data_IF_065011119899
#
_entry.id   IF_065011119899
#
_cell.length_a   1.000
_cell.length_b   1.000
_cell.length_c   1.000
_cell.angle_alpha   90.00
_cell.angle_beta   90.00
_cell.angle_gamma   90.00
#
_symmetry.space_group_name_H-M   'P 1'
#
loop_
_entity.id
_entity.type
_entity.pdbx_description
1 polymer ?
#
# COMPACT_ATOMS: atom_id res chain seq x y z
N UNK A 1 16.00 -9.87 24.76
CA UNK A 1 15.30 -10.60 23.62
C UNK A 1 15.96 -10.28 22.28
N UNK A 2 15.53 -10.90 21.03
CA UNK A 2 16.07 -11.23 20.19
C UNK A 2 15.29 -9.96 19.15
N UNK A 3 15.74 -9.45 18.02
CA UNK A 3 15.13 -8.47 17.11
C UNK A 3 14.43 -10.27 16.45
N UNK A 4 13.27 -9.76 15.99
CA UNK A 4 12.02 -10.77 15.02
C UNK A 4 11.72 -10.26 13.20
N UNK A 5 12.09 -10.95 12.49
CA UNK A 5 11.34 -10.42 11.58
C UNK A 5 9.89 -11.05 11.64
N UNK A 6 9.01 -10.19 11.33
CA UNK A 6 7.50 -10.46 11.81
C UNK A 6 7.07 -10.26 10.21
N UNK A 7 6.67 -11.82 9.49
CA UNK A 7 5.70 -11.69 8.25
C UNK A 7 4.19 -11.44 8.83
N UNK A 8 4.01 -10.52 7.46
CA UNK A 8 2.52 -10.04 7.93
C UNK A 8 1.34 -11.41 7.08
N UNK A 9 1.60 -12.49 7.01
CA UNK A 9 1.25 -12.91 5.91
C UNK A 9 0.41 -13.88 7.20
N UNK A 10 0.26 -14.66 8.55
CA UNK A 10 -0.45 -15.04 8.96
C UNK A 10 -1.60 -14.18 9.55
N UNK A 11 -1.30 -12.53 9.67
CA UNK A 11 -2.51 -11.48 9.49
C UNK A 11 -3.40 -11.51 8.33
N UNK A 12 -2.67 -11.67 7.01
CA UNK A 12 -3.14 -11.97 5.63
C UNK A 12 -3.80 -12.73 5.43
N UNK A 13 -3.77 -13.82 5.68
CA UNK A 13 -4.38 -14.97 5.89
C UNK A 13 -5.55 -15.74 6.25
N UNK A 14 -5.74 -15.03 7.69
CA UNK A 14 -7.07 -14.37 8.30
C UNK A 14 -7.44 -13.77 7.95
N UNK A 15 -7.19 -12.53 7.42
CA UNK A 15 -8.14 -11.37 7.02
C UNK A 15 -8.55 -12.04 5.51
N UNK A 16 -8.17 -12.57 4.71
CA UNK A 16 -8.39 -13.30 3.58
C UNK A 16 -9.91 -14.29 3.65
N UNK A 17 -9.76 -14.79 4.71
CA UNK A 17 -10.54 -16.10 5.16
C UNK A 17 -12.74 -15.35 5.40
N UNK A 18 -11.74 -14.29 6.45
CA UNK A 18 -13.01 -13.16 6.99
C UNK A 18 -13.56 -12.59 5.57
N UNK A 19 -13.07 -11.83 4.94
CA UNK A 19 -13.22 -11.35 3.75
C UNK A 19 -14.20 -12.40 2.56
N UNK A 20 -13.28 -13.64 2.61
CA UNK A 20 -14.33 -14.80 1.69
C UNK A 20 -15.56 -14.75 2.21
N UNK A 21 -15.26 -15.16 3.61
CA UNK A 21 -17.26 -15.31 4.10
C UNK A 21 -17.84 -14.28 4.05
N UNK A 22 -17.47 -12.84 3.93
CA UNK A 22 -18.38 -12.07 4.06
C UNK A 22 -19.02 -11.73 2.43
N UNK A 23 -17.97 -11.70 1.38
CA UNK A 23 -18.17 -12.15 0.33
C UNK A 23 -19.44 -13.10 -0.08
N UNK A 24 -19.73 -13.95 0.26
CA UNK A 24 -20.26 -15.25 0.13
C UNK A 24 -21.77 -14.72 0.36
N UNK A 25 -22.10 -13.97 1.47
CA UNK A 25 -23.49 -13.38 1.78
C UNK A 25 -23.58 -11.89 0.89
N UNK A 26 -23.14 -11.77 -0.40
CA UNK A 26 -22.98 -10.21 -0.67
C UNK A 26 -23.94 -11.03 -2.27
N UNK A 27 -24.96 -10.00 -2.14
CA UNK A 27 -25.94 -10.75 -3.76
C UNK A 27 -25.10 -10.68 -5.10
N UNK A 28 -24.19 -10.44 -5.75
CA UNK A 28 -22.79 -10.62 -6.64
C UNK A 28 -21.85 -10.62 -5.83
N UNK A 29 -20.61 -10.96 -6.52
CA UNK A 29 -19.48 -10.92 -6.63
C UNK A 29 -19.14 -9.17 -6.68
N UNK A 30 -18.09 -8.69 -5.97
CA UNK A 30 -17.46 -7.43 -6.01
C UNK A 30 -16.94 -7.70 -7.14
N UNK A 31 -16.58 -6.32 -8.51
CA UNK A 31 -15.93 -6.55 -9.44
C UNK A 31 -14.88 -4.98 -9.30
N UNK A 32 -13.52 -5.87 -9.49
CA UNK A 32 -12.32 -4.41 -9.73
C UNK A 32 -12.26 -4.58 -10.68
N UNK A 33 -11.96 -3.45 -11.64
CA UNK A 33 -11.27 -2.63 -13.02
C UNK A 33 -9.93 -2.54 -12.55
N UNK A 34 -8.95 -3.20 -13.00
CA UNK A 34 -7.28 -2.72 -13.04
C UNK A 34 -7.35 -1.80 -14.05
N UNK A 35 -7.02 -0.70 -14.54
CA UNK A 35 -6.37 -0.50 -15.82
C UNK A 35 -4.78 -0.30 -15.87
N UNK A 36 -3.91 -0.76 -16.39
CA UNK A 36 -2.87 -0.69 -16.67
C UNK A 36 -2.43 0.27 -18.05
N UNK A 37 -1.25 1.49 -17.98
CA UNK A 37 -0.99 1.67 -19.07
C UNK A 37 0.29 0.87 -19.65
N UNK A 38 0.56 0.55 -20.62
CA UNK A 38 1.99 -0.28 -21.22
C UNK A 38 2.17 -1.64 -20.69
N UNK A 39 2.80 -2.47 -20.82
CA UNK A 39 3.66 -3.74 -20.44
C UNK A 39 5.07 -3.67 -19.80
N UNK A 40 4.53 -3.11 -18.42
CA UNK A 40 5.56 -3.12 -17.69
C UNK A 40 5.71 -4.48 -16.60
N UNK A 41 6.92 -4.96 -16.61
CA UNK A 41 7.40 -6.23 -16.21
C UNK A 41 6.52 -6.80 -14.67
N UNK A 42 7.31 -5.10 -13.63
CA UNK A 42 7.15 -5.04 -12.37
C UNK A 42 5.33 -4.70 -12.20
N UNK A 43 4.53 -3.97 -13.22
CA UNK A 43 3.26 -4.12 -12.97
C UNK A 43 2.52 -5.27 -13.28
N UNK A 44 2.95 -6.20 -14.11
CA UNK A 44 2.90 -7.60 -14.59
C UNK A 44 3.09 -8.56 -12.82
N UNK A 45 3.55 -8.86 -12.88
CA UNK A 45 4.08 -9.20 -11.14
C UNK A 45 3.05 -8.94 -10.41
N UNK A 46 2.67 -7.55 -9.92
CA UNK A 46 2.01 -7.36 -9.04
C UNK A 46 0.37 -7.08 -9.68
N UNK A 47 -0.05 -7.16 -10.59
CA UNK A 47 -1.57 -7.27 -11.61
C UNK A 47 -1.40 -9.19 -11.24
N UNK A 48 -0.85 -9.90 -11.25
CA UNK A 48 -0.89 -11.16 -11.10
C UNK A 48 -1.16 -11.65 -9.71
N UNK A 49 -0.57 -11.18 -8.67
CA UNK A 49 -0.95 -11.22 -7.28
C UNK A 49 -2.28 -10.60 -6.96
N UNK A 50 -2.57 -9.83 -7.36
CA UNK A 50 -3.63 -9.15 -7.12
C UNK A 50 -5.02 -10.27 -7.59
N UNK A 51 -4.82 -10.86 -8.93
CA UNK A 51 -5.85 -11.53 -9.25
C UNK A 51 -5.83 -12.89 -8.75
N UNK A 52 -4.56 -13.20 -8.32
CA UNK A 52 -4.78 -14.37 -7.67
C UNK A 52 -5.68 -14.37 -6.13
N UNK A 53 -5.51 -13.25 -5.39
CA UNK A 53 -6.02 -12.45 -4.15
C UNK A 53 -7.32 -12.60 -4.31
N UNK A 54 -7.67 -11.44 -5.72
CA UNK A 54 -9.07 -11.77 -6.16
C UNK A 54 -9.89 -12.96 -6.17
N UNK A 55 -9.17 -14.17 -7.28
CA UNK A 55 -9.72 -15.30 -7.20
C UNK A 55 -9.92 -16.29 -5.92
N UNK A 56 -9.36 -15.73 -4.95
CA UNK A 56 -9.02 -16.56 -3.82
C UNK A 56 -10.35 -16.28 -2.74
N UNK A 57 -10.66 -14.92 -2.83
CA UNK A 57 -11.70 -14.20 -1.87
C UNK A 57 -13.02 -14.35 -2.43
N UNK A 58 -13.11 -14.54 -4.14
CA UNK A 58 -14.07 -14.53 -4.69
C UNK A 58 -14.38 -12.75 -4.98
N UNK A 59 -13.75 -11.95 -5.50
CA UNK A 59 -13.57 -11.07 -6.32
C UNK A 59 -13.60 -11.14 -7.50
N UNK A 60 -14.42 -10.34 -8.31
CA UNK A 60 -14.47 -10.16 -9.98
C UNK A 60 -13.28 -9.39 -10.51
N UNK A 61 -11.78 -9.80 -11.39
CA UNK A 61 -11.40 -8.65 -11.54
C UNK A 61 -11.02 -8.96 -13.00
N UNK A 62 -11.17 -7.78 -13.43
CA UNK A 62 -11.06 -6.87 -14.95
C UNK A 62 -9.99 -6.20 -15.37
N UNK A 63 -9.20 -6.54 -16.17
CA UNK A 63 -8.16 -6.07 -16.11
C UNK A 63 -7.89 -5.42 -17.61
N UNK A 64 -7.60 -4.13 -17.96
CA UNK A 64 -7.94 -2.87 -19.16
C UNK A 64 -6.21 -2.76 -19.59
N UNK A 65 -5.94 -3.22 -21.05
CA UNK A 65 -4.29 -2.34 -20.57
C UNK A 65 -4.76 -1.51 -21.97
N UNK A 66 -3.98 -0.73 -21.93
CA UNK A 66 -4.07 0.79 -22.57
C UNK A 66 -2.71 0.72 -23.02
N UNK A 67 -2.25 1.10 -24.64
CA UNK A 67 -0.85 0.67 -25.01
C UNK A 67 -0.33 2.29 -25.48
N UNK A 68 0.15 2.82 -24.77
CA UNK A 68 0.56 4.46 -24.64
C UNK A 68 1.49 4.42 -26.35
N UNK A 69 1.55 3.69 -26.86
CA UNK A 69 2.37 4.27 -28.23
C UNK A 69 0.96 4.56 -28.84
N UNK A 70 0.18 4.13 -28.97
CA UNK A 70 -1.01 4.40 -30.39
C UNK A 70 -2.09 5.68 -29.50
N UNK A 71 -2.04 5.51 -27.73
CA UNK A 71 -2.66 6.28 -27.16
C UNK A 71 -2.81 7.88 -27.09
N UNK A 72 -3.54 8.91 -26.74
CA UNK A 72 -3.03 10.26 -26.25
C UNK A 72 -3.82 10.30 -24.83
N UNK A 73 -3.56 11.28 -24.28
CA UNK A 73 -4.02 11.81 -22.60
C UNK A 73 -5.70 11.51 -22.88
N UNK A 74 -6.36 12.46 -23.82
CA UNK A 74 -8.05 12.23 -23.90
C UNK A 74 -8.60 11.48 -24.33
N UNK A 75 -7.57 10.01 -24.84
CA UNK A 75 -8.12 8.70 -24.97
C UNK A 75 -8.31 7.74 -24.11
N UNK A 76 -7.38 8.11 -23.07
CA UNK A 76 -7.00 7.50 -22.18
C UNK A 76 -7.83 7.72 -21.06
N UNK A 77 -8.48 9.40 -20.92
CA UNK A 77 -9.01 9.75 -19.95
C UNK A 77 -11.19 9.44 -20.74
N UNK A 78 -11.06 9.25 -21.80
CA UNK A 78 -12.34 9.02 -22.32
C UNK A 78 -12.13 7.10 -22.10
N UNK A 79 -11.40 6.51 -21.82
CA UNK A 79 -11.57 5.12 -21.36
C UNK A 79 -11.54 5.29 -19.97
N UNK A 80 -10.94 5.68 -19.19
CA UNK A 80 -11.25 5.56 -17.45
C UNK A 80 -12.91 5.93 -17.75
N UNK A 81 -13.23 7.65 -18.46
CA UNK A 81 -14.51 7.69 -18.03
C UNK A 81 -15.47 6.35 -18.66
N UNK A 82 -15.48 5.87 -19.69
CA UNK A 82 -16.35 4.78 -20.13
C UNK A 82 -16.11 3.64 -18.93
N UNK A 83 -15.40 3.12 -18.41
CA UNK A 83 -15.28 2.49 -17.01
C UNK A 83 -15.84 2.74 -15.73
N UNK A 84 -15.60 3.93 -15.29
CA UNK A 84 -16.59 4.73 -14.54
C UNK A 84 -17.98 4.35 -14.15
N UNK A 85 -18.18 4.60 -15.57
CA UNK A 85 -19.60 4.32 -15.56
C UNK A 85 -20.16 2.73 -16.54
N UNK A 86 -19.61 1.62 -16.41
CA UNK A 86 -19.61 0.57 -15.90
C UNK A 86 -20.06 -0.38 -14.41
N UNK A 87 -20.32 -1.29 -14.58
CA UNK A 87 -20.94 -2.16 -12.86
C UNK A 87 -19.00 -2.18 -12.60
N UNK A 88 -18.24 -1.87 -12.83
CA UNK A 88 -17.20 -1.92 -11.93
C UNK A 88 -17.93 -1.32 -10.07
N UNK A 89 -17.32 -1.69 -9.45
CA UNK A 89 -17.52 -1.59 -7.46
C UNK A 89 -15.73 -0.59 -7.63
N UNK A 90 -14.90 -1.37 -8.26
CA UNK A 90 -13.75 -0.52 -7.66
C UNK A 90 -12.78 -0.17 -8.62
N UNK A 91 -11.97 0.88 -9.23
CA UNK A 91 -11.12 0.78 -10.28
C UNK A 91 -9.80 1.29 -9.56
N UNK A 92 -8.96 0.59 -10.14
CA UNK A 92 -7.49 0.98 -9.90
C UNK A 92 -7.08 1.30 -11.43
N UNK A 93 -5.39 2.60 -10.98
CA UNK A 93 -4.82 3.05 -12.10
C UNK A 93 -3.52 2.52 -11.63
N UNK A 94 -3.33 1.12 -12.42
CA UNK A 94 -1.93 0.47 -11.77
C UNK A 94 -0.93 1.37 -12.04
N UNK A 95 0.46 1.71 -11.15
CA UNK A 95 1.69 2.64 -11.44
C UNK A 95 2.98 1.38 -11.15
N UNK A 96 3.54 2.05 -12.35
CA UNK A 96 3.81 3.44 -12.73
C UNK A 96 3.12 3.31 -14.57
N UNK A 97 2.79 4.44 -15.13
CA UNK A 97 2.36 5.41 -15.80
C UNK A 97 3.44 6.05 -16.55
N UNK A 98 3.16 6.00 -17.87
CA UNK A 98 4.24 6.81 -18.69
C UNK A 98 4.06 8.24 -18.57
N UNK A 99 5.31 8.71 -18.27
CA UNK A 99 5.30 10.16 -17.82
C UNK A 99 4.81 11.38 -18.81
N UNK A 100 4.20 10.75 -19.96
CA UNK A 100 3.20 11.75 -20.69
C UNK A 100 1.93 11.57 -20.57
N UNK A 101 1.47 10.94 -19.46
CA UNK A 101 0.16 11.39 -18.86
C UNK A 101 0.54 11.95 -17.90
N UNK A 102 -0.63 12.83 -17.18
CA UNK A 102 -1.12 13.21 -15.92
C UNK A 102 -1.89 12.59 -15.46
N UNK A 103 -1.17 11.81 -14.29
CA UNK A 103 -1.52 10.79 -13.00
C UNK A 103 -2.82 11.42 -12.56
N UNK A 104 -2.85 12.50 -11.91
CA UNK A 104 -3.59 12.92 -10.64
C UNK A 104 -5.31 13.42 -11.65
N UNK A 105 -4.52 14.05 -13.08
CA UNK A 105 -5.98 14.15 -13.89
C UNK A 105 -6.79 12.57 -14.30
N UNK A 106 -6.21 11.47 -14.79
CA UNK A 106 -6.57 10.29 -14.86
C UNK A 106 -7.54 9.71 -13.48
N UNK A 107 -6.72 10.21 -12.47
CA UNK A 107 -7.45 9.42 -11.07
C UNK A 107 -8.58 10.08 -10.82
N UNK A 108 -8.59 11.95 -10.98
CA UNK A 108 -10.09 12.35 -10.65
C UNK A 108 -11.25 11.98 -11.87
N UNK A 109 -10.65 11.32 -12.70
CA UNK A 109 -11.95 10.92 -13.38
C UNK A 109 -12.34 9.27 -12.69
N UNK A 110 -12.03 9.05 -12.02
CA UNK A 110 -12.44 7.84 -11.04
C UNK A 110 -14.00 8.90 -10.08
N UNK A 111 -15.01 8.07 -10.00
CA UNK A 111 -15.84 8.34 -8.82
C UNK A 111 -14.88 8.25 -7.33
N UNK A 112 -15.01 8.90 -6.73
CA UNK A 112 -14.62 9.10 -5.03
C UNK A 112 -15.38 7.84 -4.47
N UNK A 113 -16.30 7.02 -4.50
CA UNK A 113 -16.70 5.88 -4.38
C UNK A 113 -16.48 4.66 -4.87
N UNK A 114 -15.24 4.70 -6.09
CA UNK A 114 -14.77 3.58 -6.89
C UNK A 114 -13.14 3.75 -6.95
N UNK A 115 -13.00 4.60 -5.89
CA UNK A 115 -11.39 5.33 -6.01
C UNK A 115 -10.63 4.19 -4.96
N UNK A 116 -10.67 2.65 -5.19
CA UNK A 116 -10.12 1.28 -4.07
C UNK A 116 -8.61 1.66 -3.79
N UNK A 117 -8.27 2.52 -4.71
CA UNK A 117 -6.67 2.62 -4.38
C UNK A 117 -6.49 3.84 -3.46
N UNK A 118 -7.23 4.85 -2.99
CA UNK A 118 -7.49 6.14 -2.49
C UNK A 118 -6.97 6.88 -2.73
N UNK A 119 -6.02 7.28 -3.99
CA UNK A 119 -5.40 8.33 -4.16
C UNK A 119 -5.83 9.85 -4.46
N UNK A 120 -7.25 9.78 -4.76
CA UNK A 120 -8.00 11.49 -5.16
C UNK A 120 -7.82 11.88 -3.42
N UNK A 121 -7.80 12.82 -3.38
CA UNK A 121 -8.00 14.02 -2.38
C UNK A 121 -9.27 13.60 -1.40
N UNK A 122 -10.54 13.32 -1.92
CA UNK A 122 -11.70 13.55 -1.98
C UNK A 122 -12.54 11.72 -2.12
N UNK A 123 -11.53 10.88 -2.04
CA UNK A 123 -11.58 9.44 -1.79
C UNK A 123 -12.46 9.16 -0.70
N UNK A 124 -13.48 8.37 -0.44
CA UNK A 124 -14.02 7.36 0.25
C UNK A 124 -13.31 6.60 1.15
N UNK A 125 -11.72 6.33 0.65
CA UNK A 125 -11.05 5.36 1.23
C UNK A 125 -9.68 6.04 1.52
N UNK A 126 -8.99 5.11 2.48
CA UNK A 126 -7.50 5.89 2.80
C UNK A 126 -6.95 5.25 1.99
N UNK A 127 -5.85 5.74 1.52
CA UNK A 127 -4.54 4.64 0.35
C UNK A 127 -4.22 3.57 1.17
N UNK A 128 -4.46 2.46 0.22
CA UNK A 128 -3.94 1.22 0.77
C UNK A 128 -2.57 0.51 1.05
N UNK A 129 -1.79 1.25 1.38
CA UNK A 129 -0.27 1.01 1.96
C UNK A 129 -0.55 1.29 3.27
N UNK A 130 -0.90 2.55 3.85
CA UNK A 130 -0.87 3.29 4.86
C UNK A 130 -2.19 2.64 5.76
N UNK A 131 -3.10 2.18 4.76
CA UNK A 131 -4.29 1.76 5.45
C UNK A 131 -3.94 0.63 6.27
N UNK A 132 -3.41 -0.33 5.05
CA UNK A 132 -2.25 -1.96 5.62
C UNK A 132 -1.84 -2.21 6.90
N UNK A 133 -1.01 -0.71 6.81
CA UNK A 133 0.30 -0.91 7.62
C UNK A 133 -0.61 -0.49 8.64
N UNK A 134 -1.56 0.47 9.17
CA UNK A 134 -1.91 0.65 10.12
C UNK A 134 -2.91 -0.24 10.87
N UNK A 135 -4.14 -0.89 10.03
CA UNK A 135 -4.70 -2.10 10.16
C UNK A 135 -3.94 -3.23 10.74
N UNK A 136 -2.77 -3.38 10.20
CA UNK A 136 -1.92 -4.31 11.06
C UNK A 136 -0.82 -4.51 12.64
N UNK A 137 -0.87 -3.32 12.25
CA UNK A 137 -0.51 -2.61 13.56
C UNK A 137 -1.05 -2.58 14.71
N UNK A 138 -2.63 -2.80 14.93
CA UNK A 138 -3.37 -2.91 15.31
C UNK A 138 -4.13 -4.25 15.91
N UNK A 139 -4.25 -4.84 14.85
CA UNK A 139 -4.49 -6.93 15.00
C UNK A 139 -3.15 -6.90 15.89
N UNK A 140 -2.05 -6.46 15.84
CA UNK A 140 -1.30 -6.90 16.65
C UNK A 140 -0.59 -6.17 18.58
N UNK A 141 -1.69 -5.56 18.36
CA UNK A 141 -1.80 -4.39 19.84
C UNK A 141 -0.46 -3.43 19.91
N UNK A 142 0.07 -3.19 18.47
CA UNK A 142 0.82 -1.43 18.77
C UNK A 142 0.46 -0.64 19.26
N UNK A 143 0.97 -0.10 19.86
CA UNK A 143 0.51 1.31 20.63
C UNK A 143 0.56 2.46 19.70
N UNK A 144 0.01 3.12 19.82
CA UNK A 144 0.37 4.64 18.97
C UNK A 144 0.72 6.09 19.62
N UNK A 145 -0.16 6.03 20.54
CA UNK A 145 -0.42 7.06 21.48
C UNK A 145 0.79 7.63 22.70
N UNK A 146 1.34 8.47 22.32
CA UNK A 146 2.70 8.54 22.90
C UNK A 146 3.65 7.87 22.46
N UNK A 147 3.98 7.50 21.28
CA UNK A 147 5.03 7.32 20.61
C UNK A 147 5.68 7.92 19.49
N UNK A 148 6.80 7.86 19.38
CA UNK A 148 7.40 8.81 18.26
C UNK A 148 8.08 8.04 17.41
N UNK A 149 7.24 8.61 15.94
CA UNK A 149 7.46 7.91 14.82
C UNK A 149 8.40 8.56 13.34
N UNK A 150 9.23 7.71 13.43
CA UNK A 150 9.51 8.33 12.15
C UNK A 150 9.25 7.73 10.81
N UNK A 151 8.84 8.65 9.83
CA UNK A 151 8.55 8.43 8.45
C UNK A 151 9.31 8.82 7.42
N UNK A 152 10.74 7.91 6.93
CA UNK A 152 11.29 8.25 5.90
C UNK A 152 10.59 7.80 4.16
N UNK A 153 10.56 9.28 4.06
CA UNK A 153 9.93 9.62 2.61
C UNK A 153 7.95 10.48 2.65
N UNK A 154 7.88 11.41 1.94
CA UNK A 154 6.97 12.08 1.62
C UNK A 154 5.85 11.57 0.30
N UNK A 155 6.08 10.52 -0.35
CA UNK A 155 5.33 10.33 -1.58
C UNK A 155 3.52 10.83 -1.27
N UNK A 156 2.78 11.41 -2.00
CA UNK A 156 1.65 11.51 -2.22
C UNK A 156 0.75 10.48 -1.85
N UNK A 157 0.97 9.33 -1.97
CA UNK A 157 0.98 8.13 -2.02
C UNK A 157 0.60 7.00 -0.97
N UNK A 158 2.02 7.43 -0.27
CA UNK A 158 2.60 6.63 0.97
C UNK A 158 2.92 7.58 2.10
N UNK A 159 4.05 7.82 1.88
CA UNK A 159 4.72 8.67 3.03
C UNK A 159 3.69 9.49 4.11
N UNK A 160 3.08 10.26 2.98
CA UNK A 160 2.22 11.57 3.43
C UNK A 160 1.27 11.49 3.84
N UNK A 161 -0.16 10.38 3.36
CA UNK A 161 -1.03 9.57 4.17
C UNK A 161 -0.35 8.80 5.27
N UNK A 162 0.60 7.89 5.18
CA UNK A 162 0.72 7.38 6.33
C UNK A 162 1.35 8.14 7.66
N UNK A 163 1.80 9.61 7.20
CA UNK A 163 2.33 10.24 8.49
C UNK A 163 0.78 11.11 9.21
N UNK A 164 -0.32 11.29 8.13
CA UNK A 164 -1.47 11.70 9.00
C UNK A 164 -2.29 10.87 9.44
N UNK A 165 -2.44 9.87 8.73
CA UNK A 165 -2.88 8.81 9.81
C UNK A 165 -2.40 8.44 11.34
N UNK A 166 -0.78 7.94 11.26
CA UNK A 166 -0.40 7.79 12.79
C UNK A 166 -0.59 9.23 13.61
N UNK A 167 -0.43 10.51 13.02
CA UNK A 167 -1.14 11.70 13.95
C UNK A 167 -2.36 11.36 14.32
N UNK A 168 -3.19 10.97 13.27
CA UNK A 168 -5.28 10.91 14.01
C UNK A 168 -4.99 9.64 15.06
N UNK A 169 -4.06 8.40 14.99
CA UNK A 169 -4.22 7.57 15.92
C UNK A 169 -3.20 8.15 17.41
N UNK A 170 -2.66 9.43 17.45
CA UNK A 170 -2.02 9.85 18.72
C UNK A 170 -0.56 9.90 18.91
N UNK A 171 0.37 9.29 17.66
CA UNK A 171 1.55 9.46 17.67
C UNK A 171 2.22 10.64 17.29
N UNK A 172 3.23 10.99 17.78
CA UNK A 172 4.67 11.85 17.66
C UNK A 172 4.54 11.63 16.34
N UNK A 173 4.68 12.50 14.80
CA UNK A 173 5.49 11.75 13.48
C UNK A 173 6.55 13.23 12.94
N UNK A 174 7.61 12.88 13.32
CA UNK A 174 8.94 13.43 12.12
C UNK A 174 8.76 12.71 10.77
N UNK A 175 8.57 13.41 9.48
CA UNK A 175 8.49 12.74 8.33
C UNK A 175 9.92 13.37 7.31
N UNK A 176 10.39 12.86 6.75
CA UNK A 176 11.74 12.60 6.35
C UNK A 176 11.48 12.77 4.80
N UNK A 177 12.36 13.72 4.60
CA UNK A 177 12.71 13.89 2.99
C UNK A 177 14.20 13.91 2.46
N UNK A 178 14.33 13.32 1.15
CA UNK A 178 15.68 14.00 0.57
C UNK A 178 16.41 14.54 0.68
N UNK A 179 16.19 15.88 1.19
CA UNK A 179 16.61 17.13 2.16
C UNK A 179 17.02 17.20 3.69
N UNK A 180 16.39 16.30 4.06
CA UNK A 180 16.19 16.11 5.52
C UNK A 180 18.30 15.81 6.52
N UNK A 181 18.65 16.86 6.65
CA UNK A 181 19.65 16.26 7.16
C UNK A 181 19.77 15.48 8.65
N UNK A 182 21.10 14.87 8.02
CA UNK A 182 21.09 13.98 9.10
C UNK A 182 19.36 13.08 9.77
N UNK A 183 19.26 12.05 8.75
CA UNK A 183 18.20 11.23 8.96
C UNK A 183 18.14 10.19 10.29
N UNK A 184 19.64 10.17 10.53
CA UNK A 184 20.25 9.14 11.52
C UNK A 184 19.28 9.86 13.08
N UNK A 185 19.54 11.10 12.74
CA UNK A 185 18.78 11.84 14.37
C UNK A 185 17.49 11.32 14.73
N UNK A 186 16.58 11.09 13.89
CA UNK A 186 15.78 11.17 13.69
C UNK A 186 15.03 9.65 13.86
N UNK A 187 15.50 8.51 13.48
CA UNK A 187 15.50 7.49 13.58
C UNK A 187 15.62 6.65 14.69
N UNK A 188 16.96 7.17 15.41
CA UNK A 188 17.67 7.02 16.31
C UNK A 188 16.67 7.66 17.47
N UNK A 189 15.44 8.21 17.35
CA UNK A 189 14.58 8.71 18.52
C UNK A 189 13.56 8.44 18.02
N UNK A 190 13.19 7.60 17.30
CA UNK A 190 11.98 6.98 16.94
C UNK A 190 11.77 5.68 17.94
N UNK A 191 10.24 5.37 18.06
CA UNK A 191 9.72 4.07 18.41
C UNK A 191 9.68 3.29 17.45
N UNK A 192 9.07 3.80 16.84
CA UNK A 192 8.54 3.47 15.20
C UNK A 192 9.50 3.73 13.83
N UNK A 193 9.96 3.05 13.12
CA UNK A 193 10.20 3.94 11.70
C UNK A 193 9.73 3.06 10.56
N UNK A 194 9.28 3.94 9.93
CA UNK A 194 8.65 3.44 8.91
C UNK A 194 9.39 4.09 7.49
N UNK A 195 9.89 3.07 6.49
CA UNK A 195 10.65 3.08 5.39
C UNK A 195 9.90 2.93 4.20
N UNK A 196 9.79 4.59 3.27
CA UNK A 196 9.27 3.99 2.26
C UNK A 196 10.23 5.62 1.40
N UNK A 197 11.38 5.19 0.93
CA UNK A 197 12.47 5.72 -0.12
C UNK A 197 12.35 5.32 -1.02
N UNK A 198 12.69 4.26 -1.46
CA UNK A 198 12.40 3.10 -2.85
C UNK A 198 13.94 3.21 -3.49
N UNK A 199 14.68 2.90 -2.36
CA UNK A 199 16.22 2.68 -2.51
C UNK A 199 16.84 1.30 -2.10
N UNK A 200 17.16 0.10 -3.15
CA UNK A 200 17.52 -0.76 -2.11
C UNK A 200 18.69 -0.51 -1.13
N UNK A 201 18.32 -1.02 -0.12
CA UNK A 201 19.26 -1.70 1.37
C UNK A 201 19.79 -0.21 1.30
N UNK A 202 19.27 1.12 1.39
CA UNK A 202 19.83 2.00 1.72
C UNK A 202 20.03 1.75 3.42
N UNK A 203 19.15 1.93 4.55
CA UNK A 203 19.44 1.89 5.91
C UNK A 203 19.80 0.46 6.28
N UNK A 204 21.04 1.07 7.05
CA UNK A 204 21.38 -0.47 7.79
C UNK A 204 20.98 -0.48 9.40
N UNK A 205 20.89 -1.46 10.38
CA UNK A 205 20.21 -1.53 11.57
C UNK A 205 21.16 -0.53 12.47
N UNK A 206 22.18 -0.33 12.24
CA UNK A 206 22.95 0.91 13.31
C UNK A 206 22.54 2.07 12.84
N UNK A 207 21.59 2.78 11.71
CA UNK A 207 20.58 3.69 11.42
C UNK A 207 19.70 4.25 12.52
N UNK A 208 19.24 2.94 12.97
CA UNK A 208 18.14 2.72 13.81
C UNK A 208 18.51 2.90 15.82
N UNK A 209 17.72 3.37 16.80
CA UNK A 209 17.87 3.10 17.97
C UNK A 209 17.81 2.07 18.63
N UNK A 210 18.60 1.70 19.44
CA UNK A 210 18.33 0.40 20.66
C UNK A 210 17.11 -0.14 20.99
N UNK A 211 16.56 1.04 21.37
CA UNK A 211 14.91 1.01 21.85
C UNK A 211 13.93 1.22 20.52
N UNK A 212 14.31 0.81 19.34
CA UNK A 212 13.18 1.21 18.64
C UNK A 212 12.61 -0.19 18.76
N UNK A 213 11.43 0.07 18.60
CA UNK A 213 10.10 -1.55 18.25
C UNK A 213 9.79 -1.82 17.36
N UNK A 214 9.85 -0.97 16.28
CA UNK A 214 9.72 -1.34 15.13
C UNK A 214 9.92 -0.89 13.93
N UNK A 215 10.48 -1.24 12.96
CA UNK A 215 11.15 -1.02 11.43
C UNK A 215 10.07 -1.68 10.25
N UNK A 216 9.05 -0.75 10.00
CA UNK A 216 8.48 -1.20 8.82
C UNK A 216 9.30 -0.76 7.59
N UNK A 217 9.28 -1.64 6.82
CA UNK A 217 10.21 -1.53 5.35
C UNK A 217 8.99 -1.64 4.28
N UNK A 218 8.64 -0.49 3.68
CA UNK A 218 7.69 -0.32 2.69
C UNK A 218 8.20 -0.31 1.17
N UNK A 219 9.65 -0.53 1.15
CA UNK A 219 10.19 -0.33 0.41
C UNK A 219 10.21 -1.63 -0.51
N UNK A 220 9.96 -1.87 -2.03
CA UNK A 220 9.53 -2.86 -2.60
C UNK A 220 10.51 -2.75 -4.05
N UNK A 221 11.89 -2.95 -3.93
CA UNK A 221 13.07 -2.81 -4.54
C UNK A 221 13.57 -3.88 -5.36
N UNK A 222 14.78 -4.04 -5.96
CA UNK A 222 15.00 -5.15 -6.59
C UNK A 222 17.11 -4.87 -6.62
N UNK A 223 17.81 -5.64 -5.94
CA UNK A 223 19.42 -5.82 -5.66
C UNK A 223 19.73 -6.08 -7.13
N UNK A 224 21.05 -6.08 -7.17
CA UNK A 224 22.31 -6.19 -8.50
C UNK A 224 21.52 -7.91 -8.99
N UNK A 225 21.21 -8.47 -8.11
CA UNK A 225 20.92 -9.91 -8.98
C UNK A 225 19.20 -10.22 -9.03
N UNK A 226 18.72 -8.90 -9.43
CA UNK A 226 16.85 -8.86 -9.95
C UNK A 226 16.12 -9.30 -8.84
N UNK A 227 16.69 -9.60 -7.40
CA UNK A 227 15.98 -10.50 -6.27
C UNK A 227 15.35 -9.17 -5.56
N UNK A 228 13.77 -9.28 -4.98
CA UNK A 228 13.60 -8.29 -4.21
C UNK A 228 13.53 -8.20 -3.34
N UNK A 229 14.23 -6.66 -2.79
CA UNK A 229 14.47 -6.44 -1.27
C UNK A 229 13.68 -4.81 -0.76
N UNK A 230 13.99 -4.58 0.40
CA UNK A 230 13.36 -3.42 0.69
C UNK A 230 14.28 -2.27 0.83
N UNK A 231 13.78 -1.14 1.63
CA UNK A 231 14.66 0.10 1.67
C UNK A 231 16.00 -0.46 3.06
N UNK A 232 15.73 -1.61 4.17
CA UNK A 232 16.18 -1.90 4.64
C UNK A 232 17.23 -2.91 4.80
N UNK A 233 18.48 -3.06 5.23
CA UNK A 233 19.58 -4.12 4.79
C UNK A 233 18.78 -4.99 5.56
N UNK A 234 18.79 -6.17 5.50
CA UNK A 234 18.39 -7.60 6.49
C UNK A 234 19.68 -8.16 7.17
N UNK A 235 20.88 -8.16 6.52
CA UNK A 235 22.11 -7.97 6.53
C UNK A 235 22.75 -8.31 7.66
N UNK A 236 22.73 -9.34 9.22
CA UNK A 236 23.37 -9.22 10.31
C UNK A 236 22.48 -8.27 11.14
N UNK A 237 20.91 -8.06 10.78
CA UNK A 237 19.77 -7.81 11.97
C UNK A 237 20.03 -8.20 13.16
N UNK A 238 20.65 -9.20 13.93
CA UNK A 238 20.52 -10.09 14.88
C UNK A 238 21.89 -9.01 15.34
N UNK A 239 22.40 -8.40 15.21
CA UNK A 239 23.84 -8.07 15.85
C UNK A 239 23.23 -6.65 16.17
N UNK A 240 22.52 -5.91 15.83
CA UNK A 240 22.64 -4.36 16.01
C UNK A 240 21.17 -3.79 16.56
N UNK A 241 20.32 -5.05 17.40
CA UNK A 241 18.78 -4.65 17.15
C UNK A 241 18.32 -5.27 18.32
N UNK A 242 17.94 -4.74 19.73
CA UNK A 242 17.56 -6.04 20.62
C UNK A 242 15.67 -5.48 21.08
N UNK A 243 15.09 -6.54 20.79
CA UNK A 243 13.52 -6.28 20.82
C UNK A 243 12.71 -5.67 19.75
N UNK A 244 13.07 -5.92 18.50
CA UNK A 244 12.52 -4.87 17.49
C UNK A 244 11.88 -5.46 16.77
N UNK A 245 11.01 -5.50 16.24
CA UNK A 245 10.00 -6.09 15.03
C UNK A 245 10.35 -5.90 12.99
N UNK A 246 10.73 -6.41 12.73
CA UNK A 246 11.19 -6.02 11.73
C UNK A 246 10.54 -6.70 10.39
N UNK A 247 9.71 -5.65 9.50
CA UNK A 247 9.10 -6.52 8.59
C UNK A 247 9.50 -6.45 7.03
N UNK A 248 9.56 -8.08 6.84
CA UNK A 248 10.49 -8.43 5.77
C UNK A 248 9.90 -7.89 4.47
N UNK A 249 11.02 -8.28 3.03
CA UNK A 249 10.76 -7.63 2.10
C UNK A 249 11.09 -8.82 1.00
N UNK A 250 10.29 -9.86 0.67
CA UNK A 250 9.27 -9.80 0.13
C UNK A 250 8.81 -10.46 1.85
N UNK A 251 7.10 -10.60 1.62
CA UNK A 251 6.54 -11.10 3.07
C UNK A 251 5.66 -9.56 4.13
N UNK A 252 5.62 -8.64 3.75
CA UNK A 252 5.60 -7.64 4.76
C UNK A 252 4.74 -7.13 3.89
N UNK A 253 4.67 -5.75 3.36
CA UNK A 253 3.92 -4.35 3.60
C UNK A 253 2.95 -4.53 2.54
N UNK A 254 4.12 -5.22 0.86
CA UNK A 254 3.12 -5.56 0.25
C UNK A 254 2.39 -6.97 0.26
N UNK A 255 2.34 -7.37 1.28
CA UNK A 255 0.69 -8.60 1.40
C UNK A 255 -0.41 -7.43 2.19
N UNK A 256 -0.29 -6.36 3.03
CA UNK A 256 -1.04 -5.59 3.53
C UNK A 256 -1.63 -4.74 2.59
N UNK A 257 -0.87 -4.26 1.38
CA UNK A 257 -1.14 -3.22 0.56
C UNK A 257 -2.34 -4.09 -0.18
N UNK A 258 -1.87 -5.23 -0.47
CA UNK A 258 -2.82 -5.62 -1.28
C UNK A 258 -4.37 -6.17 -0.71
N UNK A 259 -4.48 -6.75 0.67
CA UNK A 259 -5.40 -6.78 2.07
C UNK A 259 -5.96 -5.91 1.52
N UNK A 260 -5.64 -4.31 2.13
CA UNK A 260 -6.87 -3.54 1.79
C UNK A 260 -7.03 -2.71 0.79
N UNK A 261 -6.47 -3.29 -0.62
CA UNK A 261 -6.96 -3.32 -1.60
C UNK A 261 -8.53 -3.77 -2.01
N UNK A 262 -8.58 -5.22 -1.51
CA UNK A 262 -9.13 -6.37 -1.64
C UNK A 262 -10.53 -5.93 -0.59
N UNK A 263 -10.21 -5.29 0.85
CA UNK A 263 -11.27 -4.90 1.69
C UNK A 263 -11.96 -3.22 0.90
N UNK A 264 -10.72 -2.74 0.98
CA UNK A 264 -11.73 -1.15 -0.04
C UNK A 264 -13.14 -1.66 -1.21
N UNK A 265 -12.63 -2.77 -2.09
CA UNK A 265 -13.16 -2.98 -3.42
C UNK A 265 -14.85 -3.48 -2.09
N UNK A 266 -14.76 -4.42 -1.40
CA UNK A 266 -16.06 -5.07 -0.89
C UNK A 266 -16.82 -3.97 -0.03
N UNK A 267 -15.82 -3.07 0.33
CA UNK A 267 -16.82 -1.92 1.18
C UNK A 267 -16.94 -0.65 0.37
N UNK A 268 -16.46 -0.18 -1.26
CA UNK A 268 -16.96 0.44 -2.30
C UNK A 268 -18.46 -0.70 -2.47
N UNK A 269 -18.38 -1.89 -3.01
CA UNK A 269 -20.02 -2.33 -3.25
C UNK A 269 -20.73 -2.16 -2.06
N UNK A 270 -20.49 -2.05 -0.90
CA UNK A 270 -21.58 -2.03 0.17
C UNK A 270 -22.41 -0.53 -0.37
N UNK A 271 -21.39 0.41 -0.39
CA UNK A 271 -21.00 1.96 -0.11
C UNK A 271 -22.19 2.25 -1.23
N UNK A 272 -21.65 1.23 -2.95
CA UNK A 272 -23.11 2.09 -3.63
C UNK A 272 -24.22 0.89 -3.75
N UNK A 273 -24.01 0.41 -3.33
CA UNK A 273 -25.48 -0.68 -2.71
C UNK A 273 -26.39 -0.06 -1.77
N UNK A 274 -25.82 0.37 -0.99
CA UNK A 274 -26.69 1.65 0.13
C UNK A 274 -27.25 2.79 -0.40
N UNK A 275 -26.12 3.35 -0.84
CA UNK A 275 -26.19 4.76 -1.69
C UNK A 275 -27.71 4.67 -3.08
N UNK A 276 -27.33 3.62 -3.85
CA UNK A 276 -29.10 3.00 -4.44
C UNK A 276 -30.08 2.66 -3.27
N UNK A 277 -30.11 2.85 -2.29
CA UNK A 277 -31.77 2.45 -1.80
C UNK A 277 -32.28 4.06 -1.04
N UNK A 278 -31.46 4.78 -0.97
CA UNK A 278 -32.16 6.25 -0.77
C UNK A 278 -32.12 6.84 -1.66
#
# INVERSE_FOLDING_TARGET
>A
MRTEIVSCKDYVDIKKKELKEEIKHLDKKPVLTVIQIDDDKTSNSYIKGKQKDCDEIGIEMRHVNIYSNTTEQKEVECVITDIAKSDADGIIIQLPIPGKYNLERLQNLIPTEEDVDGFRRDSCFKPCTPKGIIDWMEYNDFEFKGKDCCVLGRSKIVGLPLTNMLIEKGATVTCCNSTTMSTEYYTRNADYVFSAVGIPNYFDFSDFSDFCELVVDIGINRDENEKLCGDVNNVDFERYLNNTYVTPVPGGVGLLTRLALMQNVVDAYKIQKYEGMI
#
